data_IF_872794379777
#
_entry.id   IF_872794379777
#
_cell.length_a   1.000
_cell.length_b   1.000
_cell.length_c   1.000
_cell.angle_alpha   90.00
_cell.angle_beta   90.00
_cell.angle_gamma   90.00
#
_symmetry.space_group_name_H-M   'P 1'
#
loop_
_entity.id
_entity.type
_entity.pdbx_description
1 polymer ?
#
# COMPACT_ATOMS: atom_id res chain seq x y z
N UNK A 1 15.97 18.84 -7.28
CA UNK A 1 14.63 18.40 -6.91
C UNK A 1 14.27 17.01 -7.80
N UNK A 2 14.03 16.13 -8.25
CA UNK A 2 13.59 15.54 -9.28
C UNK A 2 12.39 15.39 -9.60
N UNK A 3 11.52 15.37 -10.70
CA UNK A 3 10.50 15.62 -10.83
C UNK A 3 9.87 14.25 -10.20
N UNK A 4 8.20 13.99 -10.10
CA UNK A 4 7.64 13.31 -10.20
C UNK A 4 7.68 11.93 -10.75
N UNK A 5 7.42 11.64 -11.76
CA UNK A 5 8.36 10.68 -12.88
C UNK A 5 9.17 10.16 -12.14
N UNK A 6 10.46 11.09 -12.58
CA UNK A 6 11.77 10.55 -12.51
C UNK A 6 11.80 9.70 -10.58
N UNK A 7 11.43 10.62 -9.82
CA UNK A 7 10.90 9.92 -8.72
C UNK A 7 10.74 8.61 -8.59
N UNK A 8 8.82 8.54 -8.72
CA UNK A 8 8.46 7.33 -9.22
C UNK A 8 9.52 5.89 -9.89
N UNK A 9 10.16 6.66 -11.07
CA UNK A 9 11.41 5.59 -11.54
C UNK A 9 12.64 5.35 -10.86
N UNK A 10 12.81 5.85 -9.55
CA UNK A 10 13.87 5.09 -8.59
C UNK A 10 12.94 4.01 -7.97
N UNK A 11 12.00 4.18 -7.46
CA UNK A 11 11.06 3.42 -6.88
C UNK A 11 10.84 2.29 -7.97
N UNK A 12 10.89 2.41 -9.11
CA UNK A 12 10.06 1.06 -10.49
C UNK A 12 10.49 1.31 -11.28
N UNK A 13 12.08 1.02 -11.59
CA UNK A 13 13.10 1.09 -12.87
C UNK A 13 12.33 -0.05 -13.72
N UNK A 14 12.54 -0.07 -14.79
CA UNK A 14 12.06 -0.80 -16.20
C UNK A 14 12.28 -1.96 -15.90
N UNK A 15 13.95 -2.11 -15.37
CA UNK A 15 14.89 -3.62 -15.36
C UNK A 15 14.51 -4.37 -14.50
N UNK A 16 13.76 -4.04 -12.83
CA UNK A 16 13.62 -4.44 -12.20
C UNK A 16 12.35 -5.58 -12.35
N UNK A 17 12.34 -6.77 -12.09
CA UNK A 17 11.19 -8.23 -12.56
C UNK A 17 9.99 -7.33 -11.38
N UNK A 18 10.30 -7.06 -10.55
CA UNK A 18 8.85 -7.07 -9.15
C UNK A 18 8.22 -5.62 -9.27
N UNK A 19 8.86 -4.67 -9.97
CA UNK A 19 8.90 -2.77 -10.23
C UNK A 19 7.10 -2.94 -11.22
N UNK A 20 6.85 -3.72 -11.69
CA UNK A 20 5.47 -3.77 -12.31
C UNK A 20 4.28 -3.75 -11.78
N UNK A 21 4.39 -3.91 -10.13
CA UNK A 21 3.49 -3.47 -9.28
C UNK A 21 3.34 -2.71 -8.89
N UNK A 22 4.80 -1.74 -8.78
CA UNK A 22 4.39 -0.40 -8.14
C UNK A 22 3.52 0.35 -8.46
N UNK A 23 2.52 1.00 -7.90
CA UNK A 23 1.41 1.79 -7.97
C UNK A 23 2.17 3.69 -8.05
N UNK A 24 1.98 4.26 -9.23
CA UNK A 24 2.45 5.56 -9.48
C UNK A 24 1.80 6.83 -8.32
N UNK A 25 0.36 6.23 -7.88
CA UNK A 25 -0.49 7.40 -7.16
C UNK A 25 0.25 8.25 -6.40
N UNK A 26 0.72 7.76 -5.48
CA UNK A 26 1.39 8.98 -4.01
C UNK A 26 2.34 9.92 -4.84
N UNK A 27 3.41 9.48 -6.41
CA UNK A 27 4.10 10.25 -6.58
C UNK A 27 3.08 10.95 -7.99
N UNK A 28 1.70 11.06 -7.91
CA UNK A 28 1.03 12.46 -8.91
C UNK A 28 1.20 13.84 -8.71
N UNK A 29 1.20 13.73 -7.04
CA UNK A 29 1.57 15.28 -6.70
C UNK A 29 2.88 15.87 -6.78
N UNK A 30 3.43 16.94 -7.13
CA UNK A 30 4.72 17.11 -6.88
C UNK A 30 4.89 17.37 -5.12
N UNK A 31 6.04 17.05 -4.91
CA UNK A 31 6.18 17.32 -3.15
C UNK A 31 6.97 18.81 -2.91
N UNK A 32 6.55 19.43 -2.69
CA UNK A 32 7.63 20.72 -2.12
C UNK A 32 7.55 21.25 -1.03
N UNK A 33 8.64 21.04 -0.37
CA UNK A 33 9.55 21.03 0.89
C UNK A 33 10.88 20.84 1.16
N UNK A 34 11.78 21.25 2.19
CA UNK A 34 13.38 20.97 2.43
C UNK A 34 13.36 19.62 2.40
N UNK A 35 14.43 19.42 2.27
CA UNK A 35 14.69 17.71 2.05
C UNK A 35 15.14 17.70 3.71
N UNK A 36 14.09 16.34 4.10
CA UNK A 36 14.59 15.98 5.91
C UNK A 36 15.23 15.00 5.83
N UNK A 37 16.51 14.60 6.65
CA UNK A 37 17.56 13.15 6.59
C UNK A 37 16.04 12.42 7.44
N UNK A 38 16.18 11.31 6.25
CA UNK A 38 15.61 9.84 6.78
C UNK A 38 15.96 9.08 8.13
N UNK A 39 15.52 8.85 9.07
CA UNK A 39 16.18 8.37 10.18
C UNK A 39 15.75 6.75 9.52
N UNK A 40 16.89 6.14 9.14
CA UNK A 40 16.24 4.74 8.69
C UNK A 40 16.33 3.70 10.07
N UNK A 41 15.49 2.99 10.52
CA UNK A 41 15.33 2.11 11.47
C UNK A 41 16.54 0.72 10.99
N UNK A 42 16.59 0.18 12.18
CA UNK A 42 17.36 -1.10 11.92
C UNK A 42 15.96 -2.19 11.63
N UNK A 43 16.32 -3.47 11.11
CA UNK A 43 15.46 -4.08 10.81
C UNK A 43 16.09 -5.66 11.40
N UNK A 44 15.27 -6.24 12.33
CA UNK A 44 15.90 -7.34 12.55
C UNK A 44 15.16 -8.75 12.98
N UNK A 45 13.83 -8.91 12.08
CA UNK A 45 12.86 -9.92 11.96
C UNK A 45 12.79 -10.44 10.27
N UNK A 46 13.80 -10.00 9.45
CA UNK A 46 13.43 -10.04 8.24
C UNK A 46 15.06 -11.25 8.19
N UNK A 47 15.33 -12.16 7.58
CA UNK A 47 16.49 -12.84 6.70
C UNK A 47 17.15 -11.56 5.56
N UNK A 48 18.62 -11.47 5.94
CA UNK A 48 19.17 -11.11 4.70
C UNK A 48 18.75 -11.87 3.30
N UNK A 49 18.40 -11.17 2.08
CA UNK A 49 17.65 -11.48 1.26
C UNK A 49 18.89 -12.76 0.52
N UNK A 50 17.65 -13.87 0.46
CA UNK A 50 18.18 -15.50 -0.29
C UNK A 50 17.62 -15.49 -1.96
N UNK A 51 17.21 -14.61 -2.26
CA UNK A 51 16.37 -14.58 -3.91
C UNK A 51 15.14 -15.26 -3.82
N UNK A 52 14.52 -16.01 -2.49
CA UNK A 52 13.54 -17.07 -2.40
C UNK A 52 12.52 -16.26 -1.12
N UNK A 53 13.09 -15.09 -0.50
CA UNK A 53 11.75 -15.24 0.28
C UNK A 53 11.19 -13.80 -0.37
N UNK A 54 9.98 -13.50 -0.10
CA UNK A 54 9.51 -12.30 -0.52
C UNK A 54 8.44 -11.61 1.05
N UNK A 55 8.33 -9.90 0.76
CA UNK A 55 7.98 -9.67 2.07
C UNK A 55 7.15 -8.49 1.80
N UNK A 56 6.26 -8.84 2.68
CA UNK A 56 5.23 -7.37 2.85
C UNK A 56 5.40 -6.89 4.25
N UNK A 57 5.59 -5.55 3.92
CA UNK A 57 5.67 -4.48 5.06
C UNK A 57 4.31 -3.80 5.04
N UNK A 58 3.24 -4.33 6.01
CA UNK A 58 1.97 -3.39 6.21
C UNK A 58 1.55 -2.85 7.38
N UNK A 59 2.85 -1.92 7.70
CA UNK A 59 2.82 -0.79 8.91
C UNK A 59 2.35 0.83 8.52
N UNK A 60 1.32 1.18 9.44
CA UNK A 60 1.22 2.37 9.49
C UNK A 60 1.87 3.72 8.74
N UNK A 61 1.36 4.42 8.21
CA UNK A 61 2.36 5.71 7.33
C UNK A 61 3.39 5.09 7.08
N UNK A 62 4.26 6.49 7.37
CA UNK A 62 5.63 6.47 6.39
C UNK A 62 6.66 5.61 7.04
N UNK A 63 5.97 4.43 8.26
CA UNK A 63 6.80 3.75 8.72
C UNK A 63 6.89 2.20 7.95
N UNK A 64 5.97 2.12 7.18
CA UNK A 64 6.14 1.16 5.97
C UNK A 64 7.74 1.65 4.67
N UNK A 65 7.13 2.80 4.79
CA UNK A 65 8.42 3.18 3.56
C UNK A 65 10.05 3.18 4.44
N UNK A 66 9.97 3.82 5.24
CA UNK A 66 11.30 3.65 6.25
C UNK A 66 11.74 2.24 6.19
N UNK A 67 10.50 1.22 7.01
CA UNK A 67 11.25 -0.27 7.17
C UNK A 67 11.60 -0.75 5.46
N UNK A 68 10.74 -1.00 4.48
CA UNK A 68 11.49 -0.94 3.30
C UNK A 68 12.74 -0.55 2.87
N UNK A 69 13.01 0.77 3.13
CA UNK A 69 14.57 1.58 2.52
C UNK A 69 15.45 0.74 3.59
N UNK A 70 15.05 0.51 4.88
CA UNK A 70 15.91 -0.51 5.77
C UNK A 70 16.20 -2.28 4.91
N UNK A 71 15.11 -2.52 4.45
CA UNK A 71 15.36 -3.79 3.57
C UNK A 71 16.07 -3.71 2.09
N UNK A 72 16.02 -2.55 1.49
CA UNK A 72 16.79 -2.46 0.29
C UNK A 72 18.43 -2.24 0.56
N UNK A 73 18.85 -1.95 2.39
CA UNK A 73 20.04 -2.50 2.85
C UNK A 73 20.81 -3.86 2.80
N UNK A 74 19.28 -4.89 3.28
CA UNK A 74 19.58 -6.35 3.22
C UNK A 74 19.43 -6.73 1.86
N UNK A 75 19.22 -6.52 0.95
CA UNK A 75 19.07 -7.38 -0.41
C UNK A 75 17.66 -7.08 -0.91
N UNK A 76 16.99 -6.49 -0.43
CA UNK A 76 15.79 -6.36 -1.23
C UNK A 76 15.16 -5.00 -2.00
N UNK A 77 14.43 -5.98 -3.53
CA UNK A 77 13.42 -4.47 -4.03
C UNK A 77 12.20 -4.03 -3.09
N UNK A 78 11.97 -2.34 -2.51
CA UNK A 78 11.43 -1.82 -2.06
C UNK A 78 10.18 -1.79 -3.60
N UNK A 79 8.55 -2.09 -3.36
CA UNK A 79 7.85 -2.20 -4.58
C UNK A 79 6.76 -1.21 -4.05
N UNK A 80 6.22 0.31 -4.00
CA UNK A 80 5.45 0.64 -3.22
C UNK A 80 3.80 0.17 -3.90
N UNK A 81 3.20 -0.01 -3.29
CA UNK A 81 1.60 -0.76 -3.59
C UNK A 81 0.72 0.38 -3.04
N UNK A 82 0.73 1.78 -3.02
CA UNK A 82 0.18 2.43 -1.82
C UNK A 82 -1.09 2.89 -3.17
N UNK A 83 -1.94 3.00 -3.12
CA UNK A 83 -2.85 3.28 -3.73
C UNK A 83 -4.43 4.34 -3.55
N UNK A 84 -3.79 4.65 -2.36
CA UNK A 84 -5.11 5.94 -1.40
C UNK A 84 -4.50 7.20 -2.50
N UNK A 85 -5.15 8.55 -2.80
CA UNK A 85 -5.19 9.46 -3.52
C UNK A 85 -5.16 10.64 -2.63
N UNK A 86 -4.21 12.01 -2.80
CA UNK A 86 -4.68 13.05 -1.78
C UNK A 86 -6.12 13.73 -2.08
N UNK A 87 -6.38 14.50 -1.06
CA UNK A 87 -7.58 15.22 -0.98
C UNK A 87 -7.43 16.32 -0.85
N UNK A 88 -7.99 17.30 -0.79
CA UNK A 88 -7.83 19.14 -1.03
C UNK A 88 -7.12 19.56 -0.58
N UNK A 89 -6.32 19.12 0.83
CA UNK A 89 -5.64 19.92 1.42
C UNK A 89 -5.55 18.57 2.63
N UNK A 90 -3.99 19.21 3.94
CA UNK A 90 -3.98 18.04 4.85
C UNK A 90 -5.26 18.55 5.76
N UNK A 91 -5.41 16.98 6.64
CA UNK A 91 -6.60 17.03 7.65
C UNK A 91 -7.78 16.81 7.00
N UNK A 92 -8.24 17.14 5.88
CA UNK A 92 -9.44 16.87 4.93
C UNK A 92 -9.96 15.09 4.72
N UNK A 93 -8.53 14.34 4.25
CA UNK A 93 -8.71 13.01 3.88
C UNK A 93 -8.74 12.26 5.45
N UNK A 94 -9.57 11.08 5.06
CA UNK A 94 -10.28 9.89 6.09
C UNK A 94 -8.36 9.24 6.11
N UNK A 95 -7.92 8.94 5.69
CA UNK A 95 -6.20 8.84 5.43
C UNK A 95 -4.96 9.42 5.25
N UNK A 96 -4.48 10.02 6.02
CA UNK A 96 -3.24 10.97 5.91
C UNK A 96 -2.40 10.22 5.03
N UNK A 97 -2.53 10.43 3.75
CA UNK A 97 -1.33 9.86 2.94
C UNK A 97 -0.33 10.84 2.68
N UNK A 98 -0.33 11.92 3.07
CA UNK A 98 1.22 12.66 3.41
C UNK A 98 2.15 12.40 3.71
N UNK A 99 1.98 11.69 4.92
CA UNK A 99 3.77 11.68 5.35
C UNK A 99 4.00 10.12 4.90
N UNK A 100 3.49 9.73 4.02
CA UNK A 100 4.00 8.41 3.21
C UNK A 100 4.48 8.98 2.24
N UNK A 101 3.68 9.70 1.52
CA UNK A 101 4.14 10.83 0.43
C UNK A 101 6.11 11.02 0.01
N UNK A 102 5.84 11.98 1.66
CA UNK A 102 6.92 12.87 1.83
C UNK A 102 7.94 11.55 1.89
N UNK A 103 7.60 10.65 2.56
CA UNK A 103 9.19 9.14 2.88
C UNK A 103 8.88 8.65 1.42
N UNK A 104 8.56 8.56 0.31
CA UNK A 104 8.64 8.13 -0.78
C UNK A 104 9.11 9.29 -1.43
N UNK A 105 9.66 10.23 -1.46
CA UNK A 105 10.04 11.34 -2.21
C UNK A 105 11.51 11.48 -1.59
N UNK A 106 11.40 11.61 -0.50
CA UNK A 106 12.63 11.72 0.61
C UNK A 106 13.65 10.31 0.00
N UNK A 107 13.31 9.22 0.35
CA UNK A 107 13.49 7.67 -0.04
C UNK A 107 14.02 7.35 -1.03
N UNK A 108 13.42 8.24 -2.31
CA UNK A 108 14.18 7.90 -3.45
C UNK A 108 15.53 8.44 -3.23
N UNK A 109 16.22 9.96 -3.18
CA UNK A 109 17.28 10.08 -3.19
C UNK A 109 18.15 9.14 -2.16
N UNK A 110 17.44 8.21 -1.28
CA UNK A 110 18.15 7.34 -0.54
C UNK A 110 18.60 6.14 -1.16
N UNK A 111 17.66 5.54 -1.89
CA UNK A 111 17.43 4.45 -2.57
C UNK A 111 18.37 4.57 -3.88
N UNK A 112 18.44 5.81 -4.59
CA UNK A 112 19.54 6.40 -5.34
C UNK A 112 20.67 5.89 -5.17
N UNK A 113 21.80 5.89 -4.07
CA UNK A 113 22.45 5.81 -3.44
C UNK A 113 22.92 4.47 -2.73
N UNK A 114 21.77 3.15 -2.90
CA UNK A 114 21.97 2.26 -2.92
C UNK A 114 22.08 1.37 -3.90
N UNK A 115 22.79 0.32 -4.04
CA UNK A 115 22.90 -0.69 -5.19
C UNK A 115 22.50 -1.58 -5.31
N UNK A 116 21.17 -2.28 -5.97
CA UNK A 116 20.25 -3.48 -5.54
C UNK A 116 19.98 -3.90 -6.67
N UNK A 117 20.05 -5.07 -6.83
CA UNK A 117 19.82 -6.28 -7.35
C UNK A 117 18.78 -6.13 -8.76
N UNK A 118 19.00 -6.50 -9.77
CA UNK A 118 17.38 -6.47 -10.88
C UNK A 118 16.52 -6.98 -10.72
N UNK A 119 17.21 -8.70 -9.78
CA UNK A 119 16.18 -9.75 -9.81
C UNK A 119 16.57 -9.62 -8.55
N UNK A 120 16.70 -8.91 -7.18
CA UNK A 120 16.90 -8.32 -6.04
C UNK A 120 14.81 -9.09 -5.44
N UNK A 121 14.76 -10.12 -4.66
CA UNK A 121 13.35 -10.13 -4.42
C UNK A 121 12.63 -8.75 -3.41
N UNK A 122 10.97 -9.10 -3.84
CA UNK A 122 10.69 -8.15 -3.56
C UNK A 122 10.21 -7.78 -1.64
N UNK A 123 9.99 -6.29 -1.65
CA UNK A 123 9.44 -6.12 -0.42
C UNK A 123 8.59 -5.36 -0.68
N UNK A 124 6.97 -5.93 -0.82
CA UNK A 124 6.18 -5.08 -1.08
C UNK A 124 5.39 -3.86 0.03
N UNK A 125 5.21 -2.47 0.31
CA UNK A 125 5.14 -1.83 0.77
C UNK A 125 3.77 -1.19 0.69
N UNK A 126 2.66 -1.19 2.01
CA UNK A 126 1.27 -0.97 2.31
C UNK A 126 1.33 -0.09 3.76
N UNK A 127 0.26 0.68 3.54
CA UNK A 127 -0.15 0.95 4.73
C UNK A 127 -1.17 0.41 5.40
N UNK A 128 -0.94 0.03 6.79
CA UNK A 128 -1.79 -0.66 7.78
C UNK A 128 -2.66 0.26 8.53
N UNK A 129 -2.78 1.57 7.99
CA UNK A 129 -4.36 2.91 7.95
C UNK A 129 -4.92 2.63 7.31
N UNK A 130 -4.56 2.07 5.66
CA UNK A 130 -5.58 2.34 4.47
C UNK A 130 -7.17 2.33 4.65
N UNK A 131 -7.94 1.60 5.37
CA UNK A 131 -8.95 0.98 5.70
C UNK A 131 -9.46 1.63 7.03
N UNK A 132 -8.53 2.45 7.98
CA UNK A 132 -8.72 2.91 9.04
C UNK A 132 -9.57 4.17 9.52
N UNK A 133 -9.73 4.99 8.21
CA UNK A 133 -11.11 6.39 8.35
C UNK A 133 -11.99 6.10 8.38
N UNK A 134 -12.34 7.27 8.92
CA UNK A 134 -13.48 7.05 9.33
C UNK A 134 -14.26 6.92 7.72
N UNK A 135 -15.47 6.37 7.65
CA UNK A 135 -16.05 5.51 6.62
C UNK A 135 -17.38 7.06 6.40
N UNK A 136 -17.22 7.64 5.20
CA UNK A 136 -18.10 8.33 4.70
C UNK A 136 -18.62 9.66 5.66
N UNK A 137 -17.60 10.29 6.20
CA UNK A 137 -18.01 11.69 7.11
C UNK A 137 -18.32 12.89 5.94
N UNK A 138 -19.16 13.84 6.00
CA UNK A 138 -19.63 14.68 5.13
C UNK A 138 -18.61 15.58 5.14
N UNK A 139 -18.29 16.62 4.29
CA UNK A 139 -16.78 17.10 4.01
C UNK A 139 -15.45 17.05 4.60
N UNK A 140 -15.37 15.65 4.27
CA UNK A 140 -14.23 14.23 4.27
C UNK A 140 -13.94 14.39 2.96
N UNK A 141 -12.78 14.12 2.63
CA UNK A 141 -11.83 13.22 1.11
C UNK A 141 -12.17 11.75 1.63
N UNK A 142 -13.05 10.80 1.10
CA UNK A 142 -12.80 9.52 1.64
C UNK A 142 -11.72 8.39 0.66
N UNK A 143 -10.13 8.92 0.83
CA UNK A 143 -9.35 8.57 0.32
C UNK A 143 -8.83 6.72 0.87
N UNK A 144 -9.35 5.87 1.43
CA UNK A 144 -9.84 5.01 2.11
C UNK A 144 -9.23 3.76 0.72
N UNK A 145 -8.92 3.07 0.73
CA UNK A 145 -8.14 1.71 -0.30
C UNK A 145 -7.79 0.48 0.23
N UNK A 146 -8.52 -0.17 -0.73
CA UNK A 146 -7.93 -1.75 -0.34
C UNK A 146 -6.70 -2.48 -1.90
N UNK A 147 -6.24 -3.16 -1.22
CA UNK A 147 -5.65 -4.07 -2.18
C UNK A 147 -6.23 -5.45 -2.46
N UNK A 148 -6.15 -5.83 -3.95
CA UNK A 148 -6.86 -7.08 -4.19
C UNK A 148 -5.31 -7.89 -5.26
N UNK A 149 -5.85 -9.08 -5.42
CA UNK A 149 -5.01 -9.98 -5.88
C UNK A 149 -4.43 -10.10 -7.42
N UNK A 150 -5.39 -8.87 -8.01
CA UNK A 150 -4.16 -8.23 -9.37
C UNK A 150 -3.23 -6.90 -8.95
N UNK A 151 -3.26 -6.90 -7.63
CA UNK A 151 -2.59 -5.53 -7.15
C UNK A 151 -0.74 -6.71 -6.84
N UNK A 152 -0.65 -7.30 -6.47
CA UNK A 152 0.62 -8.11 -6.38
C UNK A 152 0.56 -9.59 -7.54
N UNK A 153 2.02 -9.78 -7.81
CA UNK A 153 2.22 -11.09 -8.20
C UNK A 153 1.24 -12.25 -7.92
N UNK A 154 0.95 -13.09 -9.08
CA UNK A 154 0.19 -14.22 -8.74
C UNK A 154 1.27 -15.39 -7.77
N UNK A 155 0.67 -16.01 -7.17
CA UNK A 155 1.48 -17.17 -6.63
C UNK A 155 1.96 -18.07 -7.68
N UNK A 156 1.62 -18.59 -9.08
CA UNK A 156 2.50 -19.32 -9.86
C UNK A 156 3.53 -18.43 -10.56
N UNK A 157 3.50 -16.31 -10.15
CA UNK A 157 4.38 -15.98 -10.52
C UNK A 157 5.80 -16.14 -9.67
N UNK A 158 5.40 -16.12 -8.55
CA UNK A 158 6.60 -15.83 -7.33
C UNK A 158 7.44 -17.43 -7.25
N UNK A 159 6.51 -18.58 -7.43
CA UNK A 159 7.04 -19.72 -7.50
C UNK A 159 8.13 -20.05 -8.55
N UNK A 160 7.74 -19.34 -10.13
CA UNK A 160 8.46 -19.66 -10.74
C UNK A 160 9.88 -18.97 -11.23
N UNK A 161 10.15 -17.72 -9.71
CA UNK A 161 10.57 -16.92 -10.02
C UNK A 161 11.54 -17.37 -8.15
N UNK A 162 11.22 -18.69 -8.07
CA UNK A 162 11.84 -19.09 -6.76
C UNK A 162 11.19 -18.87 -5.13
N UNK A 163 10.10 -17.98 -5.28
CA UNK A 163 9.82 -17.73 -3.93
C UNK A 163 8.55 -18.59 -3.79
N UNK A 164 9.36 -19.13 -2.30
CA UNK A 164 8.91 -20.38 -1.41
C UNK A 164 8.34 -19.56 0.16
N UNK A 165 8.77 -18.47 0.11
CA UNK A 165 8.41 -18.30 1.60
C UNK A 165 7.79 -16.80 1.28
N UNK A 166 6.65 -16.18 2.13
CA UNK A 166 6.47 -14.73 2.60
C UNK A 166 6.54 -14.37 3.54
N UNK A 167 7.31 -13.28 4.36
CA UNK A 167 7.41 -12.65 5.67
C UNK A 167 6.68 -11.85 5.44
N UNK A 168 5.48 -11.32 6.34
CA UNK A 168 4.33 -10.12 6.53
C UNK A 168 4.70 -9.42 7.89
N UNK A 169 5.17 -8.00 8.08
CA UNK A 169 5.41 -6.91 8.95
C UNK A 169 4.38 -6.81 9.19
N UNK A 170 3.29 -7.13 10.24
CA UNK A 170 2.02 -6.21 10.87
C UNK A 170 1.47 -7.07 11.66
N UNK A 171 0.97 -6.02 12.29
CA UNK A 171 0.28 -6.49 14.16
C UNK A 171 -0.70 -6.99 14.06
N UNK A 172 -1.83 -7.32 13.04
CA UNK A 172 -2.72 -7.69 11.97
C UNK A 172 -2.66 -8.04 10.75
N UNK A 173 -3.14 -8.92 10.18
CA UNK A 173 -3.19 -9.20 8.91
C UNK A 173 -4.44 -8.71 8.44
N UNK A 174 -4.96 -7.59 7.61
CA UNK A 174 -5.80 -6.93 7.33
C UNK A 174 -6.96 -8.17 6.06
N UNK A 175 -8.16 -7.82 5.98
CA UNK A 175 -9.13 -8.91 5.72
C UNK A 175 -8.49 -8.71 4.01
N UNK A 176 -8.17 -7.74 3.61
CA UNK A 176 -7.85 -7.37 1.91
C UNK A 176 -6.69 -8.09 1.29
N UNK A 177 -5.68 -8.20 2.32
CA UNK A 177 -4.77 -8.48 2.35
C UNK A 177 -4.57 -10.16 2.43
N UNK A 178 -5.44 -10.33 3.90
CA UNK A 178 -6.03 -11.85 3.76
C UNK A 178 -6.34 -12.70 2.24
N UNK A 179 -7.03 -12.13 1.15
CA UNK A 179 -7.06 -12.62 0.26
C UNK A 179 -5.95 -12.76 -1.10
N UNK A 180 -4.60 -12.42 -1.07
CA UNK A 180 -3.48 -12.33 -1.47
C UNK A 180 -3.00 -13.42 -0.40
N UNK A 181 -2.61 -13.53 0.61
CA UNK A 181 -1.85 -14.41 1.08
C UNK A 181 -2.22 -16.10 1.67
N UNK A 182 -3.64 -16.40 1.57
CA UNK A 182 -4.04 -17.26 1.27
C UNK A 182 -4.53 -18.13 0.39
N UNK A 183 -4.26 -17.32 -1.07
CA UNK A 183 -3.78 -17.85 -2.69
C UNK A 183 -2.65 -18.29 -2.89
N UNK A 184 -1.81 -17.20 -1.88
CA UNK A 184 -0.20 -17.90 -1.82
C UNK A 184 -0.08 -19.25 -1.18
N UNK A 185 -0.43 -19.14 0.04
CA UNK A 185 -0.51 -20.26 1.22
C UNK A 185 -1.39 -21.77 0.04
N UNK A 186 -2.75 -21.05 -0.27
CA UNK A 186 -2.94 -22.69 -1.27
C UNK A 186 -2.12 -22.75 -2.23
N UNK A 187 -1.55 -22.49 -2.74
CA UNK A 187 -0.10 -22.81 -3.77
C UNK A 187 1.37 -23.28 -3.32
N UNK A 188 1.06 -23.62 -1.87
CA UNK A 188 2.71 -24.12 -0.86
C UNK A 188 3.21 -23.02 -0.69
N UNK A 189 3.03 -21.85 -0.96
CA UNK A 189 4.05 -20.66 -0.42
C UNK A 189 4.07 -20.74 1.03
N UNK A 190 5.17 -20.31 1.92
CA UNK A 190 4.54 -20.74 3.34
C UNK A 190 4.57 -19.19 3.74
N UNK A 191 3.67 -19.23 4.84
CA UNK A 191 3.51 -17.38 5.32
C UNK A 191 4.31 -17.09 6.54
N UNK A 192 4.84 -16.31 7.11
CA UNK A 192 5.46 -15.75 8.68
C UNK A 192 4.90 -14.37 8.40
N UNK A 193 3.87 -14.32 10.01
CA UNK A 193 4.15 -13.20 10.35
C UNK A 193 4.83 -12.97 11.33
N UNK A 194 5.04 -11.20 11.43
CA UNK A 194 5.85 -10.45 12.15
C UNK A 194 4.83 -9.69 12.87
N UNK A 195 4.72 -9.23 14.17
CA UNK A 195 4.61 -8.07 14.77
C UNK A 195 5.86 -7.89 15.89
N UNK A 196 5.55 -6.95 16.43
CA UNK A 196 6.08 -5.45 17.31
C UNK A 196 7.54 -6.46 17.93
N UNK A 197 7.02 -7.72 18.39
CA UNK A 197 8.33 -9.03 19.16
C UNK A 197 9.14 -9.11 18.30
N UNK A 198 8.99 -8.94 17.11
CA UNK A 198 10.09 -9.14 15.55
C UNK A 198 10.35 -10.71 16.30
N UNK A 199 9.59 -11.69 16.23
CA UNK A 199 9.83 -12.85 15.64
C UNK A 199 8.97 -13.47 14.63
N UNK A 200 9.13 -14.23 14.09
CA UNK A 200 8.48 -14.71 13.28
C UNK A 200 7.67 -16.26 13.33
N UNK A 201 6.43 -16.04 13.29
CA UNK A 201 5.30 -17.04 13.33
C UNK A 201 5.02 -17.37 12.44
N UNK A 202 4.87 -18.81 12.02
CA UNK A 202 4.19 -19.38 10.96
C UNK A 202 2.36 -19.11 10.88
N UNK A 203 2.20 -18.69 9.72
CA UNK A 203 0.70 -18.31 10.18
C UNK A 203 -0.07 -18.68 8.95
N UNK A 204 -1.25 -19.79 9.63
CA UNK A 204 -2.11 -20.33 9.00
C UNK A 204 -3.38 -18.63 8.62
N UNK A 205 -3.39 -19.05 7.31
CA UNK A 205 -4.19 -17.63 6.61
C UNK A 205 -5.64 -18.52 6.87
N UNK A 206 -6.23 -17.44 7.62
CA UNK A 206 -8.24 -17.06 8.07
C UNK A 206 -8.63 -17.22 7.20
N UNK A 207 -9.45 -17.94 6.38
CA UNK A 207 -10.20 -17.80 5.13
C UNK A 207 -11.06 -16.58 5.37
N UNK A 208 -11.00 -15.54 4.32
CA UNK A 208 -11.81 -14.13 4.43
C UNK A 208 -12.85 -14.39 3.85
N UNK A 209 -14.01 -13.71 4.15
CA UNK A 209 -15.41 -13.62 4.03
C UNK A 209 -14.75 -13.24 2.44
N UNK A 210 -16.04 -14.11 1.90
CA UNK A 210 -16.84 -14.27 0.31
C UNK A 210 -15.03 -14.36 -0.79
N UNK A 211 -13.82 -14.91 -0.16
CA UNK A 211 -13.10 -15.09 -0.65
C UNK A 211 -13.17 -16.34 -2.26
N UNK A 212 -12.69 -15.62 -2.88
CA UNK A 212 -12.92 -16.33 -4.62
C UNK A 212 -14.28 -15.84 -5.06
N UNK A 213 -15.25 -15.04 -4.19
CA UNK A 213 -16.42 -14.29 -4.57
C UNK A 213 -16.28 -13.25 -5.81
N UNK A 214 -16.48 -13.02 -6.82
CA UNK A 214 -16.61 -11.50 -7.53
C UNK A 214 -17.54 -10.67 -6.44
N UNK A 215 -18.12 -11.12 -5.62
CA UNK A 215 -19.33 -10.04 -4.78
C UNK A 215 -18.16 -8.97 -3.38
N UNK A 216 -16.80 -10.21 -3.50
CA UNK A 216 -15.83 -9.16 -2.77
C UNK A 216 -15.58 -7.92 -3.06
N UNK A 217 -15.43 -8.08 -4.45
CA UNK A 217 -14.63 -6.90 -4.88
C UNK A 217 -16.07 -6.15 -4.98
N UNK A 218 -16.94 -6.52 -5.55
CA UNK A 218 -18.45 -5.34 -5.05
C UNK A 218 -18.51 -4.78 -3.84
N UNK A 219 -18.43 -6.11 -2.63
CA UNK A 219 -18.52 -5.29 -1.70
C UNK A 219 -17.42 -4.49 -0.80
N UNK A 220 -16.27 -4.76 -1.01
CA UNK A 220 -15.22 -4.16 -0.30
C UNK A 220 -15.07 -2.53 -1.27
N UNK A 221 -15.64 -2.33 -2.49
CA UNK A 221 -15.66 -1.15 -3.31
C UNK A 221 -17.16 -0.40 -2.84
N UNK A 222 -18.18 -1.12 -1.98
CA UNK A 222 -19.35 -0.89 -2.05
C UNK A 222 -19.59 0.32 -0.81
N UNK A 223 -18.71 0.15 0.05
CA UNK A 223 -18.56 0.93 1.17
C UNK A 223 -17.03 1.70 0.54
N UNK A 224 -15.90 2.02 -0.23
CA UNK A 224 -14.98 3.01 -0.44
C UNK A 224 -15.64 4.31 -1.35
N UNK A 225 -15.31 5.46 -1.43
CA UNK A 225 -15.80 5.97 -2.65
C UNK A 225 -14.57 6.01 -3.93
N UNK A 226 -15.25 6.06 -5.37
CA UNK A 226 -14.39 6.04 -6.21
C UNK A 226 -14.57 7.62 -7.23
N UNK A 227 -13.46 7.92 -7.71
CA UNK A 227 -13.22 8.41 -8.21
C UNK A 227 -13.72 8.70 -9.94
N UNK A 228 -13.80 9.82 -10.56
CA UNK A 228 -14.22 9.85 -11.91
C UNK A 228 -13.78 8.83 -12.91
N UNK A 229 -12.24 8.81 -12.52
CA UNK A 229 -11.22 7.57 -13.53
C UNK A 229 -11.07 6.41 -12.88
N UNK A 230 -12.20 5.55 -12.09
CA UNK A 230 -12.69 4.44 -11.60
C UNK A 230 -10.82 3.71 -10.42
N UNK A 231 -10.81 5.05 -10.00
CA UNK A 231 -9.77 4.47 -8.99
C UNK A 231 -10.33 5.00 -7.38
N UNK A 232 -9.99 4.70 -6.25
CA UNK A 232 -10.21 5.24 -5.02
C UNK A 232 -10.31 7.26 -4.85
N UNK A 233 -11.07 7.43 -3.99
CA UNK A 233 -10.93 8.74 -3.52
C UNK A 233 -12.32 9.51 -4.12
N UNK A 234 -12.99 10.24 -3.07
CA UNK A 234 -13.86 11.19 -3.27
C UNK A 234 -14.17 12.14 -2.17
N UNK A 235 -15.25 13.25 -2.84
CA UNK A 235 -15.22 14.25 -1.52
C UNK A 235 -16.71 13.33 -1.08
N UNK A 236 -17.05 13.32 -0.15
CA UNK A 236 -18.06 12.97 0.60
C UNK A 236 -19.16 14.56 0.68
N UNK A 237 -20.26 14.23 -0.15
CA UNK A 237 -21.08 15.22 -0.15
C UNK A 237 -21.70 15.43 1.05
N UNK A 238 -22.14 16.52 1.62
CA UNK A 238 -22.78 17.12 2.63
C UNK A 238 -23.99 16.85 1.91
N UNK A 239 -24.79 16.39 3.21
CA UNK A 239 -26.48 16.17 2.76
C UNK A 239 -27.06 17.76 2.81
N UNK A 240 -27.25 18.02 1.92
CA UNK A 240 -27.77 19.41 1.58
C UNK A 240 -29.39 19.34 2.11
N UNK A 241 -29.18 20.10 3.36
CA UNK A 241 -30.35 20.50 3.75
C UNK A 241 -31.46 21.27 2.68
N UNK A 242 -32.02 20.56 1.66
CA UNK A 242 -33.39 20.93 1.37
C UNK A 242 -34.51 21.30 2.06
N UNK A 243 -34.39 22.34 2.94
CA UNK A 243 -35.74 22.97 3.73
C UNK A 243 -36.59 23.30 2.52
N UNK A 244 -37.36 22.04 2.21
CA UNK A 244 -38.48 22.24 1.41
C UNK A 244 -39.64 23.62 1.70
N UNK A 245 -38.99 24.60 1.11
CA UNK A 245 -39.71 25.81 0.81
C UNK A 245 -40.91 25.45 0.08
N UNK A 246 -41.90 24.98 0.26
CA UNK A 246 -43.13 24.78 -0.33
C UNK A 246 -43.33 26.42 -0.60
N UNK A 247 -42.91 26.96 -1.70
CA UNK A 247 -43.67 28.23 -2.34
C UNK A 247 -45.21 27.50 -3.37
N UNK A 248 -46.02 27.87 -2.03
CA UNK A 248 -47.68 27.85 -2.86
C UNK A 248 -47.74 29.67 -3.56
N UNK A 249 -47.62 29.41 -5.12
CA UNK A 249 -48.05 30.16 -5.97
C UNK A 249 -49.06 30.12 -6.33
N UNK A 250 -50.37 29.81 -6.20
CA UNK A 250 -51.95 30.30 -6.83
C UNK A 250 -52.41 31.98 -6.70
N UNK A 251 -52.46 32.17 -7.98
CA UNK A 251 -53.59 32.96 -8.25
C UNK A 251 -53.66 34.24 -7.96
#
# INVERSE_FOLDING_TARGET
>A
MNDNYSTYRIWAPDNALWTQWAKPVLFSQAMHGSPQELTIPGVKWAPYSDGRTALFVDLPGKRSVLEGLALARMGYRPVPLYNGVYGAGEGTMAVDVTPVAKALYQGADYLRGLRIREDAPPVFLLDAARMKGPARQPGRYDNRWCVFPQDAPSADFLASHGIGSIYVRANKIQNDLAHILLRYQKSGIRIYQVGDNNMPKELTVVRPSHFESFLYRFLATLGLTRNAAGGFGGTVPEPTQTSGGRHYGIG
#
